data_IF_255927606798
#
_entry.id   IF_255927606798
#
_cell.length_a   1.000
_cell.length_b   1.000
_cell.length_c   1.000
_cell.angle_alpha   90.00
_cell.angle_beta   90.00
_cell.angle_gamma   90.00
#
_symmetry.space_group_name_H-M   'P 1'
#
loop_
_entity.id
_entity.type
_entity.pdbx_description
1 polymer ?
#
# COMPACT_ATOMS: atom_id res chain seq x y z
N UNK A 1 -23.97 -1.38 -26.16
CA UNK A 1 -22.58 -1.58 -25.87
C UNK A 1 -21.49 -0.72 -25.43
N UNK A 2 -22.26 0.98 -25.76
CA UNK A 2 -21.49 1.69 -25.07
C UNK A 2 -21.62 1.72 -23.64
N UNK A 3 -22.59 1.51 -23.04
CA UNK A 3 -22.92 1.30 -21.35
C UNK A 3 -22.40 0.81 -20.47
N UNK A 4 -21.66 -0.48 -21.58
CA UNK A 4 -20.85 -1.57 -20.93
C UNK A 4 -19.52 -1.09 -20.90
N UNK A 5 -19.14 -0.84 -21.95
CA UNK A 5 -17.42 -0.35 -21.80
C UNK A 5 -17.19 1.02 -20.60
N UNK A 6 -18.21 2.37 -20.74
CA UNK A 6 -18.25 3.14 -19.87
C UNK A 6 -17.84 2.77 -18.51
N UNK A 7 -18.86 1.73 -17.56
CA UNK A 7 -18.85 0.88 -16.97
C UNK A 7 -17.57 0.31 -16.64
N UNK A 8 -17.11 -0.65 -17.54
CA UNK A 8 -15.20 -1.18 -17.29
C UNK A 8 -14.54 -0.12 -16.82
N UNK A 9 -14.46 1.12 -17.72
CA UNK A 9 -13.52 2.24 -17.60
C UNK A 9 -14.04 2.88 -16.28
N UNK A 10 -14.49 3.03 -16.05
CA UNK A 10 -15.35 3.70 -14.35
C UNK A 10 -14.43 2.45 -13.17
N UNK A 11 -14.65 1.78 -13.24
CA UNK A 11 -14.01 0.68 -12.40
C UNK A 11 -12.33 0.62 -12.31
N UNK A 12 -11.73 0.62 -13.46
CA UNK A 12 -10.57 0.35 -13.56
C UNK A 12 -10.26 1.72 -13.17
N UNK A 13 -10.70 2.97 -13.43
CA UNK A 13 -10.35 4.10 -12.78
C UNK A 13 -10.48 4.22 -11.22
N UNK A 14 -11.61 3.48 -10.85
CA UNK A 14 -11.45 3.09 -9.19
C UNK A 14 -10.54 2.07 -8.32
N UNK A 15 -10.02 1.52 -9.48
CA UNK A 15 -8.99 0.47 -9.33
C UNK A 15 -7.42 1.39 -9.06
N UNK A 16 -7.26 2.03 -10.06
CA UNK A 16 -5.79 2.55 -10.46
C UNK A 16 -6.03 3.65 -9.14
N UNK A 17 -7.21 4.55 -8.58
CA UNK A 17 -7.28 5.58 -7.33
C UNK A 17 -6.94 5.09 -6.28
N UNK A 18 -7.51 3.68 -6.50
CA UNK A 18 -7.31 2.83 -4.72
C UNK A 18 -5.78 2.11 -4.68
N UNK A 19 -5.42 1.78 -5.73
CA UNK A 19 -3.90 1.40 -5.99
C UNK A 19 -3.04 2.58 -5.41
N UNK A 20 -3.15 3.73 -6.22
CA UNK A 20 -2.43 5.19 -5.95
C UNK A 20 -2.51 5.64 -4.65
N UNK A 21 -3.67 5.20 -3.92
CA UNK A 21 -3.45 5.78 -2.71
C UNK A 21 -2.78 4.69 -1.43
N UNK A 22 -2.24 4.04 -2.38
CA UNK A 22 -1.39 2.98 -1.38
C UNK A 22 -0.08 2.72 -1.61
N UNK A 23 -0.04 3.11 -3.13
CA UNK A 23 0.96 3.25 -3.55
C UNK A 23 2.16 4.34 -3.91
N UNK A 24 3.40 4.76 -3.69
CA UNK A 24 3.95 5.53 -4.36
C UNK A 24 4.24 6.03 -5.76
N UNK A 25 3.88 6.52 -7.09
CA UNK A 25 3.36 6.72 -8.25
C UNK A 25 5.19 7.12 -8.94
N UNK A 26 5.53 7.53 -8.20
CA UNK A 26 7.14 7.60 -8.80
C UNK A 26 8.14 6.51 -8.42
N UNK A 27 8.00 5.53 -7.37
CA UNK A 27 8.89 4.22 -7.40
C UNK A 27 7.81 3.20 -7.39
N UNK A 28 6.50 3.22 -7.27
CA UNK A 28 5.59 1.76 -7.45
C UNK A 28 5.59 1.14 -6.11
N UNK A 29 6.43 1.45 -5.23
CA UNK A 29 6.48 1.00 -4.05
C UNK A 29 5.41 1.21 -2.53
N UNK A 30 5.37 0.14 -1.97
CA UNK A 30 3.84 0.77 -0.91
C UNK A 30 4.18 2.08 -0.37
N UNK A 31 3.29 3.21 -0.33
CA UNK A 31 3.79 4.59 0.34
C UNK A 31 3.67 4.57 1.74
N UNK A 32 3.62 5.74 2.22
CA UNK A 32 4.12 5.43 3.63
C UNK A 32 2.49 5.24 4.42
N UNK A 33 1.74 5.30 3.96
CA UNK A 33 0.71 4.81 4.54
C UNK A 33 0.64 3.51 4.48
N UNK A 34 0.45 3.05 3.64
CA UNK A 34 0.70 1.12 3.66
C UNK A 34 1.99 0.84 4.46
N UNK A 35 2.98 1.03 4.17
CA UNK A 35 4.10 0.84 5.48
C UNK A 35 3.70 1.09 6.57
N UNK A 36 2.99 2.43 7.38
CA UNK A 36 2.86 2.23 8.71
C UNK A 36 1.61 1.51 9.00
N UNK A 37 0.32 1.01 8.27
CA UNK A 37 -0.53 0.30 8.26
C UNK A 37 -0.14 -1.10 8.97
N UNK A 38 1.16 -1.74 7.73
CA UNK A 38 1.45 -2.98 7.87
C UNK A 38 2.38 -2.95 9.36
N UNK A 39 3.36 -2.13 9.26
CA UNK A 39 3.82 -2.11 10.72
C UNK A 39 2.91 -2.09 11.83
N UNK A 40 1.69 -1.40 11.78
CA UNK A 40 0.78 -1.38 12.84
C UNK A 40 0.41 -2.54 13.87
N UNK A 41 0.27 -3.38 12.07
CA UNK A 41 -0.14 -5.18 12.25
C UNK A 41 0.92 -5.93 12.77
N UNK A 42 1.90 -5.72 11.85
CA UNK A 42 2.60 -6.28 12.44
C UNK A 42 3.82 -6.69 14.18
N UNK A 43 3.96 -4.86 14.91
CA UNK A 43 3.19 -4.53 16.04
C UNK A 43 2.81 -5.44 17.00
N UNK A 44 1.12 -5.84 16.67
CA UNK A 44 0.57 -6.48 17.75
C UNK A 44 0.95 -8.12 17.37
N UNK A 45 1.26 -8.30 15.95
CA UNK A 45 1.32 -10.10 16.03
C UNK A 45 2.38 -10.02 16.90
N UNK A 46 3.65 -9.23 16.87
CA UNK A 46 4.65 -9.70 17.69
C UNK A 46 4.78 -9.66 18.96
N UNK A 47 3.22 -8.66 19.54
CA UNK A 47 3.09 -8.64 21.09
C UNK A 47 2.68 -10.08 21.42
N UNK A 48 1.47 -10.27 20.44
CA UNK A 48 0.91 -11.47 20.71
C UNK A 48 1.44 -12.56 21.13
N UNK A 49 2.82 -12.78 19.96
CA UNK A 49 3.66 -14.44 20.24
C UNK A 49 4.53 -14.32 20.51
N UNK A 50 5.22 -13.00 21.25
CA UNK A 50 6.61 -12.41 21.91
C UNK A 50 7.55 -12.39 21.18
N UNK A 51 7.36 -12.41 19.62
CA UNK A 51 8.43 -11.98 18.86
C UNK A 51 8.96 -10.52 18.91
N UNK A 52 10.35 -10.52 17.99
CA UNK A 52 10.99 -9.51 17.58
C UNK A 52 10.68 -9.02 16.20
N UNK A 53 10.49 -7.82 16.45
CA UNK A 53 10.21 -6.90 14.99
C UNK A 53 11.23 -6.10 14.64
N UNK A 54 11.92 -6.26 13.66
CA UNK A 54 12.83 -5.45 13.22
C UNK A 54 12.55 -4.64 11.68
N UNK A 55 12.48 -3.01 11.90
CA UNK A 55 12.08 -2.29 10.64
C UNK A 55 13.84 -2.19 10.07
N UNK A 56 13.63 -2.01 8.35
CA UNK A 56 14.79 -1.78 7.96
C UNK A 56 14.55 -0.06 6.93
N UNK A 57 14.78 0.46 7.14
CA UNK A 57 14.95 1.53 6.18
C UNK A 57 16.17 2.02 5.33
N UNK A 58 16.18 2.75 3.93
CA UNK A 58 17.01 2.27 2.77
C UNK A 58 17.48 3.83 3.55
N UNK A 59 19.16 3.28 3.51
CA UNK A 59 19.87 4.50 3.88
C UNK A 59 19.71 5.74 2.82
N UNK A 60 19.25 6.72 3.14
CA UNK A 60 18.88 7.61 2.16
C UNK A 60 20.15 8.72 2.26
N UNK A 61 21.37 8.28 1.28
CA UNK A 61 22.48 9.55 0.71
C UNK A 61 21.44 10.28 0.52
N UNK A 62 22.04 11.84 0.98
CA UNK A 62 21.81 13.03 0.51
C UNK A 62 22.61 12.88 -0.72
#
# INVERSE_FOLDING_TARGET
MLVFREIIERKHYEEQLKYNALHDMLTGLPNRRLCRDRLTSDIIHARCNQECLAVMAPATLR
#
